data_IF_343158452018
#
_entry.id   IF_343158452018
#
_cell.length_a   1.000
_cell.length_b   1.000
_cell.length_c   1.000
_cell.angle_alpha   90.00
_cell.angle_beta   90.00
_cell.angle_gamma   90.00
#
_symmetry.space_group_name_H-M   'P 1'
#
loop_
_entity.id
_entity.type
_entity.pdbx_description
1 polymer ?
#
# COMPACT_ATOMS: atom_id res chain seq x y z
N UNK A 1 50.24 36.98 42.08
CA UNK A 1 49.97 37.70 44.03
C UNK A 1 48.70 36.55 44.11
N UNK A 2 49.69 36.16 44.90
CA UNK A 2 49.08 35.16 46.38
C UNK A 2 47.96 34.60 46.71
N UNK A 3 47.57 33.35 46.37
CA UNK A 3 48.20 32.56 47.40
C UNK A 3 47.27 32.70 48.30
N UNK A 4 45.84 31.77 49.44
CA UNK A 4 46.32 31.32 50.44
C UNK A 4 45.13 30.04 50.24
N UNK A 5 45.53 28.64 50.41
CA UNK A 5 45.24 27.41 51.07
C UNK A 5 45.11 27.80 52.86
N UNK A 6 43.99 27.61 53.27
CA UNK A 6 44.15 25.83 54.09
C UNK A 6 43.17 24.97 54.59
N UNK A 7 44.03 23.93 54.77
CA UNK A 7 43.64 22.72 55.44
C UNK A 7 43.10 22.46 56.34
N UNK A 8 42.17 21.35 57.02
CA UNK A 8 41.95 20.83 57.88
C UNK A 8 40.60 20.10 57.76
N UNK A 9 40.26 19.34 58.36
CA UNK A 9 40.31 18.58 58.90
C UNK A 9 39.56 16.64 58.40
N UNK A 10 40.58 16.33 58.84
CA UNK A 10 40.32 14.44 58.43
C UNK A 10 39.07 13.99 59.47
N UNK A 11 37.69 13.56 59.25
CA UNK A 11 37.00 12.84 60.36
C UNK A 11 36.54 11.29 59.49
N UNK A 12 37.12 10.35 60.12
CA UNK A 12 36.99 8.96 59.96
C UNK A 12 35.68 8.43 60.47
N UNK A 13 35.18 8.48 59.80
CA UNK A 13 33.38 7.82 60.04
C UNK A 13 33.68 6.14 59.80
N UNK A 14 33.58 5.36 60.11
CA UNK A 14 33.23 4.03 59.85
C UNK A 14 32.12 3.34 59.94
N UNK A 15 31.45 3.39 58.62
CA UNK A 15 30.29 3.16 58.11
C UNK A 15 30.47 1.46 58.29
N UNK A 16 29.29 1.33 58.99
CA UNK A 16 29.24 -0.28 59.24
C UNK A 16 28.40 -0.86 58.12
N UNK A 17 29.01 -1.49 56.99
CA UNK A 17 27.87 -1.69 56.22
C UNK A 17 27.05 -3.28 56.34
N UNK A 18 25.53 -3.02 57.02
CA UNK A 18 25.05 -4.09 56.56
C UNK A 18 24.75 -4.71 55.59
N UNK A 19 25.21 -5.59 55.00
CA UNK A 19 24.69 -6.03 53.73
C UNK A 19 23.20 -6.98 54.16
N UNK A 20 22.49 -6.78 53.84
CA UNK A 20 21.21 -7.45 53.63
C UNK A 20 21.05 -7.96 52.37
N UNK A 21 21.08 -9.38 52.45
CA UNK A 21 21.18 -9.96 51.26
C UNK A 21 19.70 -10.07 50.94
N UNK A 22 19.34 -9.80 50.13
CA UNK A 22 17.94 -9.87 49.41
C UNK A 22 17.94 -11.57 49.08
N UNK A 23 16.89 -12.10 49.21
CA UNK A 23 17.00 -13.06 48.69
C UNK A 23 16.41 -12.93 47.24
N UNK A 24 17.65 -13.64 46.63
CA UNK A 24 17.42 -13.42 45.01
C UNK A 24 16.39 -14.68 44.33
N UNK A 25 15.12 -13.91 44.05
CA UNK A 25 14.08 -14.57 43.88
C UNK A 25 14.47 -15.39 42.32
N UNK A 26 15.08 -16.35 42.13
CA UNK A 26 15.42 -17.10 40.95
C UNK A 26 14.47 -16.93 40.19
N UNK A 27 13.88 -16.26 39.38
CA UNK A 27 12.28 -16.39 38.01
C UNK A 27 12.91 -17.71 37.49
N UNK A 28 12.02 -18.59 37.70
CA UNK A 28 12.03 -19.66 37.18
C UNK A 28 11.86 -19.70 35.33
N UNK A 29 12.89 -19.54 34.51
CA UNK A 29 12.75 -19.69 33.20
C UNK A 29 11.29 -20.21 33.06
N UNK A 30 10.30 -19.15 32.00
CA UNK A 30 9.28 -19.96 32.48
C UNK A 30 8.76 -20.34 30.88
N UNK A 31 8.83 -21.65 31.14
CA UNK A 31 8.61 -22.61 29.72
C UNK A 31 8.34 -22.14 28.10
N UNK A 32 8.86 -21.83 27.55
CA UNK A 32 8.37 -21.83 26.48
C UNK A 32 7.31 -22.46 26.09
N UNK A 33 6.13 -21.30 25.54
CA UNK A 33 4.42 -21.79 25.23
C UNK A 33 4.66 -23.12 24.13
N UNK A 34 3.69 -23.97 24.19
CA UNK A 34 3.70 -24.95 23.76
C UNK A 34 3.94 -25.08 22.52
N UNK A 35 4.48 -26.32 21.82
CA UNK A 35 4.21 -25.95 19.78
C UNK A 35 3.69 -25.63 19.18
N UNK A 36 2.04 -26.05 20.16
CA UNK A 36 0.96 -25.58 18.99
C UNK A 36 0.55 -24.45 19.37
N UNK A 37 0.83 -23.35 20.09
CA UNK A 37 0.65 -22.28 20.18
C UNK A 37 1.34 -21.27 19.56
N UNK A 38 2.21 -21.65 18.88
CA UNK A 38 3.44 -20.88 17.97
C UNK A 38 2.71 -21.22 16.44
N UNK A 39 2.46 -22.09 16.07
CA UNK A 39 1.51 -22.20 14.88
C UNK A 39 0.31 -21.35 14.36
N UNK A 40 -0.59 -20.82 15.17
CA UNK A 40 -1.38 -20.02 15.23
C UNK A 40 -1.73 -18.42 15.38
N UNK A 41 -0.25 -18.30 15.56
CA UNK A 41 0.57 -16.84 15.96
C UNK A 41 0.86 -16.13 14.63
N UNK A 42 0.37 -15.03 14.39
CA UNK A 42 0.69 -14.35 13.22
C UNK A 42 1.47 -13.19 13.54
N UNK A 43 3.25 -13.20 13.19
CA UNK A 43 3.46 -11.51 13.12
C UNK A 43 3.24 -10.67 12.03
N UNK A 44 3.82 -9.78 12.62
CA UNK A 44 3.61 -8.53 11.40
C UNK A 44 4.06 -8.94 10.13
N UNK A 45 5.65 -9.25 10.39
CA UNK A 45 6.46 -9.81 9.27
C UNK A 45 5.58 -10.95 8.45
N UNK A 46 4.79 -11.89 8.76
CA UNK A 46 3.70 -12.74 8.29
C UNK A 46 3.26 -11.86 7.07
N UNK A 47 2.47 -10.84 7.45
CA UNK A 47 1.69 -10.29 6.29
C UNK A 47 1.83 -8.56 5.68
N UNK A 48 3.32 -8.76 6.11
CA UNK A 48 4.24 -7.58 5.14
C UNK A 48 4.21 -7.49 4.09
N UNK A 49 3.63 -6.41 3.05
CA UNK A 49 3.74 -6.38 1.94
C UNK A 49 2.43 -6.14 1.25
N UNK A 50 2.42 -5.68 0.13
CA UNK A 50 0.86 -5.48 -1.05
C UNK A 50 0.32 -6.22 -1.08
N UNK A 51 -1.17 -6.44 -0.61
CA UNK A 51 -2.25 -7.08 -0.59
C UNK A 51 -3.73 -6.35 -2.08
N UNK A 52 -3.63 -7.23 -2.65
CA UNK A 52 -4.77 -6.81 -3.56
C UNK A 52 -6.06 -6.78 -3.62
N UNK A 53 -6.94 -6.82 -4.16
CA UNK A 53 -8.59 -7.26 -3.83
C UNK A 53 -8.80 -8.46 -4.36
N UNK A 54 -9.23 -9.54 -4.60
CA UNK A 54 -9.03 -10.93 -5.68
C UNK A 54 -10.16 -10.95 -6.51
N UNK A 55 -11.33 -10.37 -6.39
CA UNK A 55 -12.70 -9.94 -6.98
C UNK A 55 -11.90 -8.41 -8.35
N UNK A 56 -11.36 -7.41 -7.35
CA UNK A 56 -10.40 -6.44 -8.29
C UNK A 56 -9.80 -7.02 -9.45
N UNK A 57 -8.98 -8.29 -9.16
CA UNK A 57 -7.73 -8.89 -10.09
C UNK A 57 -8.80 -9.46 -10.44
N UNK A 58 -9.69 -10.16 -10.35
CA UNK A 58 -10.15 -11.04 -11.85
C UNK A 58 -10.60 -10.18 -12.44
N UNK A 59 -11.47 -9.22 -11.98
CA UNK A 59 -12.03 -8.13 -13.09
C UNK A 59 -11.06 -7.50 -13.99
N UNK A 60 -9.74 -7.00 -13.62
CA UNK A 60 -8.57 -5.90 -14.35
C UNK A 60 -8.14 -7.13 -15.04
N UNK A 61 -7.93 -8.36 -14.50
CA UNK A 61 -7.53 -9.93 -15.72
C UNK A 61 -8.11 -10.24 -17.40
N UNK A 62 -9.67 -10.10 -16.96
CA UNK A 62 -10.25 -10.36 -17.47
C UNK A 62 -10.87 -8.99 -18.66
N UNK A 63 -10.62 -7.88 -18.21
CA UNK A 63 -11.79 -6.52 -18.65
C UNK A 63 -10.01 -5.68 -19.45
N UNK A 64 -8.76 -5.82 -18.93
CA UNK A 64 -7.85 -4.73 -18.71
C UNK A 64 -8.50 -3.68 -18.09
N UNK A 65 -9.55 -3.27 -17.46
CA UNK A 65 -10.07 -1.93 -16.92
C UNK A 65 -10.08 -2.07 -15.72
N UNK A 66 -9.17 -0.69 -14.77
CA UNK A 66 -8.97 -0.63 -13.74
C UNK A 66 -10.34 -0.07 -13.33
N UNK A 67 -10.74 1.01 -14.11
CA UNK A 67 -12.09 1.84 -13.64
C UNK A 67 -13.44 0.47 -13.62
N UNK A 68 -13.43 -0.38 -14.88
CA UNK A 68 -14.62 -1.44 -14.15
C UNK A 68 -14.60 -2.37 -13.18
N UNK A 69 -13.22 -2.61 -12.67
CA UNK A 69 -12.93 -3.49 -11.84
C UNK A 69 -13.14 -2.47 -10.16
N UNK A 70 -12.67 -0.92 -10.41
CA UNK A 70 -13.13 -0.50 -9.03
C UNK A 70 -14.21 -0.18 -8.58
N UNK A 71 -15.64 -0.17 -9.96
CA UNK A 71 -16.88 -0.70 -9.29
C UNK A 71 -17.39 -1.12 -8.79
N UNK A 72 -16.71 -2.20 -8.79
CA UNK A 72 -17.15 -3.88 -8.31
C UNK A 72 -17.02 -4.30 -6.40
N UNK A 73 -15.55 -3.29 -6.50
CA UNK A 73 -14.85 -3.33 -5.23
C UNK A 73 -14.40 -2.42 -4.59
N UNK A 74 -14.33 -2.36 -3.32
CA UNK A 74 -13.74 -1.50 -2.50
C UNK A 74 -13.55 -1.85 -0.87
N UNK A 75 -12.41 -1.70 -0.33
CA UNK A 75 -10.97 -0.92 -0.94
C UNK A 75 -9.82 -1.57 -2.11
N UNK A 76 -9.67 -1.58 -2.86
CA UNK A 76 -8.66 -2.49 -4.24
C UNK A 76 -7.66 -2.64 -4.16
N UNK A 77 -6.30 -2.41 -2.76
CA UNK A 77 -5.11 -2.61 -1.85
C UNK A 77 -5.30 -1.95 -1.17
N UNK A 78 -4.52 -2.76 -0.20
CA UNK A 78 -3.93 -2.42 1.13
C UNK A 78 -2.60 -3.01 1.21
N UNK A 79 -1.88 -2.19 1.96
CA UNK A 79 -0.41 -2.09 2.03
C UNK A 79 0.39 -2.12 3.18
N UNK A 80 0.73 -2.82 3.85
CA UNK A 80 1.17 -3.16 5.35
C UNK A 80 2.55 -2.97 5.00
N UNK A 81 3.43 -2.34 5.83
CA UNK A 81 5.18 -1.70 5.44
C UNK A 81 5.16 -0.69 6.39
N UNK A 82 6.49 -0.97 6.65
CA UNK A 82 7.03 -0.19 7.84
C UNK A 82 7.80 1.16 7.22
N UNK A 83 8.64 0.97 6.03
CA UNK A 83 9.19 2.64 5.55
C UNK A 83 10.03 2.98 6.48
N UNK A 84 10.80 2.44 6.90
CA UNK A 84 11.84 3.22 8.09
C UNK A 84 11.01 4.11 9.08
N UNK A 85 9.57 3.92 8.88
CA UNK A 85 8.83 4.62 10.35
C UNK A 85 9.29 3.71 11.44
N UNK A 86 8.76 4.58 12.91
CA UNK A 86 8.80 3.95 14.09
C UNK A 86 8.10 3.15 14.24
N UNK A 87 7.00 3.02 13.10
CA UNK A 87 5.89 2.02 13.50
C UNK A 87 5.01 1.85 12.45
N UNK A 88 5.33 0.42 11.69
CA UNK A 88 4.47 -0.09 10.67
C UNK A 88 2.91 0.20 10.15
N UNK A 89 2.93 0.77 9.07
CA UNK A 89 1.50 1.39 8.51
C UNK A 89 0.84 0.37 7.79
N UNK A 90 -0.22 0.57 7.59
CA UNK A 90 -1.27 0.07 6.94
C UNK A 90 -1.65 1.28 6.12
N UNK A 91 -2.12 0.63 4.86
CA UNK A 91 -2.20 2.18 3.75
C UNK A 91 -2.92 1.00 2.78
N UNK A 92 -4.45 1.91 3.18
CA UNK A 92 -5.73 1.68 2.22
C UNK A 92 -5.98 2.45 0.99
N UNK A 93 -6.26 2.13 0.24
CA UNK A 93 -6.71 2.51 -1.33
C UNK A 93 -5.54 3.73 -1.77
N UNK A 94 -5.41 3.73 -3.02
CA UNK A 94 -4.35 4.41 -3.92
C UNK A 94 -4.46 6.34 -3.81
N UNK A 95 -5.52 6.38 -4.16
CA UNK A 95 -6.00 7.68 -4.08
C UNK A 95 -6.63 8.54 -3.50
N UNK A 96 -6.87 7.88 -2.13
CA UNK A 96 -7.07 8.91 -0.79
C UNK A 96 -7.01 7.53 0.25
N UNK A 97 -5.55 8.08 0.26
CA UNK A 97 -4.28 6.59 1.32
C UNK A 97 -4.89 7.22 2.56
N UNK A 98 -5.23 6.50 3.50
CA UNK A 98 -5.74 6.25 4.76
C UNK A 98 -4.34 5.86 5.04
N UNK A 99 -3.56 6.41 6.16
CA UNK A 99 -2.50 5.92 6.80
C UNK A 99 -2.53 5.39 8.08
N UNK A 100 -2.46 4.39 8.54
CA UNK A 100 -3.02 4.08 10.34
C UNK A 100 -1.77 3.29 10.60
N UNK A 101 -1.13 3.86 12.15
CA UNK A 101 0.14 3.06 12.45
C UNK A 101 -0.79 1.48 13.14
N UNK A 102 0.24 0.55 12.76
CA UNK A 102 -0.21 -0.53 13.47
C UNK A 102 0.73 -0.69 14.38
N UNK A 103 -0.38 -0.79 15.77
CA UNK A 103 0.70 -0.91 17.13
C UNK A 103 0.69 -2.24 17.39
N UNK A 104 -0.21 -3.36 17.44
CA UNK A 104 -0.59 -4.99 17.34
C UNK A 104 -1.07 -5.54 16.58
N UNK A 105 -0.89 -6.94 16.58
CA UNK A 105 -1.79 -8.02 16.21
C UNK A 105 -2.20 -8.98 16.91
N UNK A 106 -3.57 -8.96 17.26
CA UNK A 106 -3.78 -9.83 18.36
C UNK A 106 -5.20 -10.60 18.07
N UNK A 107 -5.28 -11.96 18.60
CA UNK A 107 -6.13 -13.05 18.33
C UNK A 107 -7.77 -12.65 18.45
N UNK A 108 -8.23 -12.85 17.52
CA UNK A 108 -9.96 -12.54 17.51
C UNK A 108 -11.24 -13.69 17.91
N UNK A 109 -10.83 -14.26 18.60
CA UNK A 109 -11.61 -15.42 19.49
C UNK A 109 -11.86 -16.93 18.70
N UNK A 110 -11.22 -16.63 17.16
CA UNK A 110 -11.38 -18.15 17.37
C UNK A 110 -9.83 -18.12 16.10
N UNK A 111 -9.61 -19.67 15.88
CA UNK A 111 -8.63 -20.23 15.27
C UNK A 111 -8.16 -18.87 14.04
N UNK A 112 -7.35 -18.64 13.32
CA UNK A 112 -7.20 -18.16 12.40
C UNK A 112 -7.63 -16.55 12.26
N UNK A 113 -8.53 -16.05 13.10
CA UNK A 113 -8.68 -15.08 13.34
C UNK A 113 -7.91 -14.02 13.94
N UNK A 114 -7.90 -12.77 13.18
CA UNK A 114 -6.89 -11.78 14.35
C UNK A 114 -7.40 -10.51 13.92
N UNK A 115 -7.13 -9.43 14.87
CA UNK A 115 -7.38 -8.20 14.80
C UNK A 115 -5.95 -7.17 14.70
N UNK A 116 -5.46 -6.17 13.75
CA UNK A 116 -4.86 -5.32 13.62
C UNK A 116 -5.49 -4.36 14.51
N UNK A 117 -4.73 -3.41 15.44
CA UNK A 117 -5.33 -2.50 16.39
C UNK A 117 -3.98 -1.49 15.52
N UNK A 118 -4.80 -0.36 15.05
CA UNK A 118 -4.16 0.81 14.52
C UNK A 118 -4.70 1.67 15.29
N UNK A 119 -3.47 2.96 15.06
CA UNK A 119 -3.60 4.16 15.52
C UNK A 119 -4.67 4.93 14.34
N UNK A 120 -5.20 6.13 14.18
CA UNK A 120 -5.99 6.72 13.28
C UNK A 120 -5.16 7.37 12.66
N UNK A 121 -4.22 7.91 13.22
CA UNK A 121 -2.82 8.57 12.46
C UNK A 121 -1.68 7.28 12.53
N UNK A 122 -0.93 7.98 11.46
CA UNK A 122 0.35 7.54 10.90
C UNK A 122 1.23 7.71 12.58
N UNK A 123 1.34 8.76 13.06
CA UNK A 123 2.15 8.79 13.98
C UNK A 123 1.30 9.04 15.48
N UNK A 124 1.18 8.18 16.16
CA UNK A 124 0.33 8.08 17.42
C UNK A 124 1.57 7.96 18.41
N UNK A 125 0.64 9.13 19.14
CA UNK A 125 0.63 9.96 20.66
C UNK A 125 0.38 9.12 21.39
N UNK A 126 0.12 9.45 23.08
CA UNK A 126 -0.42 8.62 23.85
C UNK A 126 -1.80 9.27 24.08
N UNK A 127 -2.61 8.50 24.23
CA UNK A 127 -3.92 9.11 24.55
C UNK A 127 -4.53 9.14 22.66
N UNK A 128 -3.73 8.89 21.28
CA UNK A 128 -4.54 8.54 19.72
C UNK A 128 -5.66 7.41 19.79
N UNK A 129 -6.70 7.84 19.63
CA UNK A 129 -7.78 6.67 18.88
C UNK A 129 -7.43 5.53 18.53
N UNK A 130 -7.81 4.42 19.09
CA UNK A 130 -7.42 2.98 18.50
C UNK A 130 -8.59 2.43 17.84
N UNK A 131 -8.21 1.79 16.73
CA UNK A 131 -9.49 1.12 15.79
C UNK A 131 -8.81 -0.16 15.66
N UNK A 132 -9.39 -1.06 15.35
CA UNK A 132 -9.77 -2.79 15.12
C UNK A 132 -9.84 -2.56 13.59
N UNK A 133 -9.16 -3.43 12.37
CA UNK A 133 -9.04 -4.09 11.69
C UNK A 133 -9.16 -5.60 11.76
N UNK A 134 -10.11 -6.46 11.82
CA UNK A 134 -10.19 -7.76 11.83
C UNK A 134 -10.07 -8.16 10.31
N UNK A 135 -9.29 -9.09 10.58
CA UNK A 135 -8.63 -10.08 9.32
C UNK A 135 -8.46 -11.58 9.78
N UNK A 136 -8.82 -12.70 8.72
CA UNK A 136 -8.52 -13.93 8.56
C UNK A 136 -7.44 -13.98 8.02
N UNK A 137 -6.83 -14.99 8.03
CA UNK A 137 -5.07 -15.60 7.31
C UNK A 137 -5.56 -16.69 7.30
N UNK A 138 -5.23 -17.31 5.58
CA UNK A 138 -5.29 -18.45 5.30
C UNK A 138 -3.54 -18.96 4.65
N UNK A 139 -2.98 -20.13 5.05
CA UNK A 139 -1.76 -20.38 4.87
C UNK A 139 -2.05 -21.36 3.88
N UNK A 140 -0.65 -21.31 3.14
CA UNK A 140 -0.78 -22.48 2.06
C UNK A 140 0.08 -23.79 2.62
N UNK A 141 0.59 -24.96 2.03
CA UNK A 141 0.77 -25.92 2.27
C UNK A 141 2.30 -25.83 2.77
N UNK A 142 3.19 -25.03 2.51
CA UNK A 142 4.28 -24.19 2.87
C UNK A 142 4.58 -23.21 4.11
N UNK A 143 2.99 -22.93 5.07
CA UNK A 143 2.50 -22.54 6.02
C UNK A 143 2.93 -20.68 5.82
N UNK A 144 3.07 -20.45 4.41
CA UNK A 144 3.29 -19.01 3.50
C UNK A 144 1.42 -18.70 4.08
N UNK A 145 1.23 -17.70 4.37
CA UNK A 145 0.25 -16.45 4.21
C UNK A 145 0.01 -16.45 3.45
N UNK A 146 -1.09 -16.83 2.49
CA UNK A 146 -1.71 -16.99 0.83
C UNK A 146 -2.86 -16.21 0.86
N UNK A 147 -3.32 -15.85 1.57
CA UNK A 147 -4.30 -14.92 1.72
C UNK A 147 -5.05 -14.22 2.83
N UNK A 148 -5.64 -13.03 2.42
CA UNK A 148 -6.05 -12.25 3.78
C UNK A 148 -7.63 -12.11 3.41
N UNK A 149 -8.57 -12.24 4.33
CA UNK A 149 -9.94 -12.36 4.23
C UNK A 149 -10.05 -10.90 5.33
N UNK A 150 -10.70 -9.92 5.16
CA UNK A 150 -10.27 -8.22 5.88
C UNK A 150 -11.63 -8.13 6.01
N UNK A 151 -11.74 -7.62 7.33
CA UNK A 151 -13.26 -6.53 7.61
C UNK A 151 -12.88 -5.26 8.33
N UNK A 152 -12.69 -4.53 7.15
CA UNK A 152 -12.66 -2.79 7.94
C UNK A 152 -14.05 -2.45 7.67
N UNK A 153 -14.50 -1.33 9.17
CA UNK A 153 -15.79 -1.17 9.19
C UNK A 153 -16.05 -0.21 8.63
N UNK A 154 -15.06 1.23 8.50
CA UNK A 154 -15.27 2.21 8.06
C UNK A 154 -15.11 1.86 6.09
N UNK A 155 -14.32 1.20 5.68
CA UNK A 155 -14.64 0.92 4.30
C UNK A 155 -15.44 0.13 3.61
N UNK A 156 -15.72 -1.29 4.24
CA UNK A 156 -16.67 -2.01 3.80
C UNK A 156 -17.56 -2.11 4.19
N UNK A 157 -18.55 -1.72 4.95
CA UNK A 157 -19.75 -1.28 6.18
C UNK A 157 -19.62 -2.55 6.62
N UNK A 158 -18.76 -3.03 7.09
CA UNK A 158 -18.50 -4.75 7.95
C UNK A 158 -18.71 -5.84 7.11
N UNK A 159 -18.32 -5.92 5.78
CA UNK A 159 -18.08 -6.20 4.42
C UNK A 159 -17.25 -7.14 4.38
N UNK A 160 -16.71 -8.72 4.33
CA UNK A 160 -15.97 -8.91 4.14
C UNK A 160 -15.38 -9.06 2.88
N UNK A 161 -13.50 -8.96 2.64
CA UNK A 161 -13.09 -8.98 1.67
C UNK A 161 -12.00 -10.15 1.15
N UNK A 162 -11.70 -10.87 0.07
CA UNK A 162 -10.30 -11.39 0.39
C UNK A 162 -9.65 -10.76 -0.29
N UNK A 163 -8.40 -10.69 0.07
CA UNK A 163 -6.99 -10.31 -0.93
C UNK A 163 -5.81 -11.03 -1.04
N UNK A 164 -5.04 -11.29 -1.74
CA UNK A 164 -4.36 -12.11 -2.21
C UNK A 164 -2.79 -10.87 -2.17
N UNK A 165 -1.62 -11.95 -2.12
CA UNK A 165 -0.49 -10.93 -2.01
C UNK A 165 -0.20 -10.50 -3.76
N UNK A 166 0.28 -9.26 -3.82
CA UNK A 166 1.03 -9.06 -4.88
C UNK A 166 2.37 -8.90 -4.76
N UNK A 167 2.93 -9.73 -5.73
CA UNK A 167 4.52 -9.89 -5.31
C UNK A 167 5.13 -8.61 -6.28
N UNK A 168 6.34 -7.77 -5.39
CA UNK A 168 6.72 -6.24 -5.59
C UNK A 168 5.70 -5.16 -5.87
N UNK A 169 6.24 -4.40 -6.59
CA UNK A 169 5.57 -3.06 -6.83
C UNK A 169 4.31 -3.32 -7.30
N UNK A 170 3.56 -2.35 -6.52
CA UNK A 170 2.23 -2.22 -7.40
C UNK A 170 2.26 -1.73 -8.73
N UNK A 171 2.27 -0.46 -9.21
CA UNK A 171 2.47 0.01 -10.39
C UNK A 171 2.84 -1.11 -11.42
N UNK A 172 4.16 -1.62 -11.61
CA UNK A 172 4.79 -2.44 -12.43
C UNK A 172 4.01 -3.41 -12.97
N UNK A 173 3.48 -4.41 -11.69
CA UNK A 173 2.01 -5.49 -11.98
C UNK A 173 1.05 -5.02 -12.75
N UNK A 174 0.71 -3.63 -12.08
CA UNK A 174 -0.70 -3.03 -12.49
C UNK A 174 -0.37 -3.01 -14.20
N UNK A 175 0.68 -1.89 -14.16
CA UNK A 175 1.15 -2.15 -15.91
C UNK A 175 1.11 -3.66 -16.66
N UNK A 176 1.65 -4.24 -16.35
CA UNK A 176 2.00 -5.52 -16.74
C UNK A 176 0.57 -6.11 -17.46
N UNK A 177 -0.54 -6.04 -15.94
CA UNK A 177 -1.86 -6.67 -16.61
C UNK A 177 -2.65 -5.63 -17.67
N UNK A 178 -2.55 -4.50 -17.38
CA UNK A 178 -3.13 -3.70 -17.90
C UNK A 178 -2.52 -3.21 -19.72
N UNK A 179 -1.49 -2.56 -19.83
CA UNK A 179 -0.83 -1.76 -21.21
C UNK A 179 0.39 -2.41 -21.35
N UNK A 180 1.38 -3.25 -20.49
CA UNK A 180 2.75 -3.48 -20.89
C UNK A 180 2.71 -4.83 -22.24
N UNK A 181 3.33 -3.97 -23.18
CA UNK A 181 3.77 -4.88 -24.55
C UNK A 181 4.19 -4.29 -25.63
N UNK A 182 4.00 -4.72 -26.95
CA UNK A 182 4.81 -4.13 -27.90
C UNK A 182 3.15 -3.93 -28.69
N UNK A 183 3.06 -3.66 -29.72
CA UNK A 183 1.94 -2.62 -30.58
C UNK A 183 2.14 -2.47 -32.13
N UNK A 184 1.14 -2.40 -33.22
CA UNK A 184 1.52 -1.18 -34.21
C UNK A 184 0.02 -1.19 -34.22
N UNK A 185 0.16 0.47 -34.75
CA UNK A 185 -1.00 1.20 -34.96
C UNK A 185 -1.64 0.74 -36.76
N UNK A 186 -2.81 1.16 -36.93
CA UNK A 186 -3.30 1.02 -38.29
C UNK A 186 -2.32 1.58 -39.42
N UNK A 187 -0.81 2.36 -39.16
CA UNK A 187 -0.40 2.73 -40.20
C UNK A 187 1.40 2.11 -39.86
N UNK A 188 0.64 0.93 -39.18
CA UNK A 188 2.17 0.16 -39.35
C UNK A 188 3.23 0.74 -38.28
N UNK A 189 3.17 1.97 -37.52
CA UNK A 189 3.94 2.44 -36.56
C UNK A 189 3.96 1.92 -34.98
N UNK A 190 5.46 1.33 -34.63
CA UNK A 190 5.18 0.76 -33.46
C UNK A 190 4.99 1.65 -32.06
N UNK A 191 4.50 1.19 -31.38
CA UNK A 191 3.76 1.59 -29.69
C UNK A 191 4.67 0.52 -28.61
N UNK A 192 4.81 1.23 -27.50
CA UNK A 192 5.51 0.38 -27.00
C UNK A 192 4.93 0.75 -25.11
N UNK A 193 4.46 0.05 -24.51
CA UNK A 193 3.96 0.70 -23.10
C UNK A 193 5.02 -0.36 -22.30
N UNK A 194 6.06 -0.29 -21.09
CA UNK A 194 6.72 -1.21 -20.61
C UNK A 194 5.96 -0.77 -18.82
N UNK A 195 6.47 -2.19 -18.20
CA UNK A 195 6.38 -2.77 -17.32
C UNK A 195 6.61 -1.12 -16.26
N UNK A 196 7.54 -0.63 -16.27
CA UNK A 196 8.34 0.05 -15.18
C UNK A 196 7.26 1.80 -15.53
N UNK A 197 6.22 1.24 -16.01
CA UNK A 197 5.54 2.68 -16.94
C UNK A 197 5.80 3.93 -17.57
N UNK A 198 6.75 3.60 -18.67
CA UNK A 198 7.13 4.33 -19.89
C UNK A 198 6.54 3.39 -21.71
N UNK A 199 5.99 4.40 -22.23
CA UNK A 199 5.44 4.63 -23.06
C UNK A 199 7.07 5.39 -24.43
N UNK A 200 6.45 4.69 -25.28
CA UNK A 200 7.23 4.93 -26.66
C UNK A 200 5.97 4.96 -28.18
N UNK A 201 5.83 6.07 -28.20
CA UNK A 201 4.54 6.50 -29.20
C UNK A 201 5.61 7.13 -30.61
N UNK A 202 4.97 6.93 -31.67
CA UNK A 202 5.73 7.01 -33.00
C UNK A 202 6.30 8.65 -32.87
N UNK A 203 5.91 9.23 -32.45
CA UNK A 203 6.24 10.84 -32.08
C UNK A 203 6.96 11.44 -30.62
N UNK A 204 6.77 10.54 -30.00
CA UNK A 204 7.51 10.81 -28.54
C UNK A 204 7.69 9.29 -27.42
N UNK A 205 8.08 9.64 -26.12
CA UNK A 205 8.66 8.59 -25.30
C UNK A 205 8.33 9.73 -24.17
N UNK A 206 7.33 9.40 -23.01
CA UNK A 206 7.09 9.61 -21.76
C UNK A 206 6.72 8.96 -20.66
N UNK A 207 6.94 8.90 -19.38
CA UNK A 207 6.41 8.35 -18.03
C UNK A 207 4.75 8.20 -18.09
N UNK A 208 4.20 7.39 -17.10
CA UNK A 208 3.16 6.90 -17.23
C UNK A 208 2.57 6.30 -16.53
N UNK A 209 1.34 6.93 -15.64
CA UNK A 209 1.02 6.37 -14.33
C UNK A 209 -0.56 6.12 -14.91
N UNK A 210 -0.73 4.81 -14.30
CA UNK A 210 -3.09 4.15 -14.34
C UNK A 210 -3.40 4.66 -13.25
N UNK A 211 -4.28 5.08 -13.63
CA UNK A 211 -5.65 5.29 -12.57
C UNK A 211 -6.18 3.99 -12.38
N UNK A 212 -5.77 3.70 -11.21
CA UNK A 212 -6.45 2.15 -10.61
C UNK A 212 -7.42 2.19 -10.14
N UNK A 213 -7.75 3.63 -9.52
CA UNK A 213 -9.56 3.38 -8.50
C UNK A 213 -9.82 4.77 -8.37
N UNK A 214 -10.31 5.07 -9.83
CA UNK A 214 -11.29 6.38 -10.03
C UNK A 214 -12.57 5.86 -10.52
N UNK A 215 -13.64 5.65 -9.69
CA UNK A 215 -15.01 5.37 -9.82
C UNK A 215 -15.38 6.82 -10.09
N UNK A 216 -14.71 7.42 -9.90
CA UNK A 216 -15.56 8.46 -10.67
C UNK A 216 -15.41 9.35 -12.37
N UNK A 217 -13.99 8.40 -12.83
CA UNK A 217 -13.90 8.62 -13.77
C UNK A 217 -15.16 8.11 -15.16
N UNK A 218 -15.04 8.41 -16.53
CA UNK A 218 -16.05 8.08 -16.89
C UNK A 218 -14.91 6.89 -18.05
N UNK A 219 -14.19 7.12 -17.83
CA UNK A 219 -12.99 5.78 -18.57
C UNK A 219 -12.01 5.55 -18.31
N UNK A 220 -11.24 4.51 -18.63
CA UNK A 220 -9.94 4.04 -18.04
C UNK A 220 -8.73 4.99 -18.51
N UNK A 221 -7.83 5.31 -17.44
CA UNK A 221 -7.11 6.78 -18.24
C UNK A 221 -5.13 5.92 -17.59
N UNK A 222 -4.89 6.89 -18.10
CA UNK A 222 -3.46 6.67 -17.72
C UNK A 222 -2.96 8.56 -17.40
N UNK A 223 -2.33 8.78 -16.79
CA UNK A 223 -1.43 10.03 -16.51
C UNK A 223 0.01 10.12 -17.06
N UNK A 224 0.43 11.45 -17.74
CA UNK A 224 1.62 11.04 -18.25
C UNK A 224 2.30 12.56 -16.91
N UNK A 225 3.83 12.24 -16.74
CA UNK A 225 4.60 12.64 -15.80
C UNK A 225 4.83 14.04 -16.85
N UNK A 226 4.53 15.41 -16.28
CA UNK A 226 4.65 16.35 -17.02
C UNK A 226 6.23 16.60 -16.75
N UNK A 227 6.83 17.01 -17.90
CA UNK A 227 8.78 16.85 -17.84
C UNK A 227 9.06 17.81 -17.13
N UNK A 228 8.60 18.61 -16.22
CA UNK A 228 8.86 20.02 -15.50
C UNK A 228 8.10 20.07 -14.13
N UNK A 229 8.63 20.52 -13.10
CA UNK A 229 8.18 20.52 -11.63
C UNK A 229 7.36 21.72 -11.78
N UNK A 230 5.61 21.31 -11.89
CA UNK A 230 5.12 22.36 -11.87
C UNK A 230 5.38 23.86 -11.16
N UNK A 231 5.35 24.66 -11.16
CA UNK A 231 5.80 26.27 -10.68
C UNK A 231 3.77 26.21 -10.21
N UNK A 232 4.00 26.12 -9.14
CA UNK A 232 2.76 26.15 -8.48
C UNK A 232 1.74 27.42 -8.80
N UNK A 233 2.02 28.09 -9.68
CA UNK A 233 1.10 29.34 -9.79
C UNK A 233 0.70 29.32 -10.99
N UNK A 234 0.29 28.21 -12.01
CA UNK A 234 -0.35 28.75 -13.18
C UNK A 234 -1.31 27.20 -13.42
N UNK A 235 -1.91 27.20 -12.38
CA UNK A 235 -2.73 25.88 -12.34
C UNK A 235 -4.60 25.94 -12.85
N UNK A 236 -4.20 26.42 -14.27
CA UNK A 236 -5.63 26.82 -14.80
C UNK A 236 -5.80 25.82 -16.73
N UNK A 237 -5.11 25.70 -17.34
CA UNK A 237 -5.52 25.36 -18.36
C UNK A 237 -4.24 23.95 -18.82
N UNK A 238 -3.59 23.57 -18.05
CA UNK A 238 -2.32 22.58 -18.63
C UNK A 238 -2.34 21.72 -18.09
N UNK A 239 -3.57 21.16 -17.60
CA UNK A 239 -4.11 19.53 -17.04
C UNK A 239 -4.55 18.64 -17.59
N UNK A 240 -5.25 19.29 -19.03
CA UNK A 240 -5.51 18.56 -19.92
C UNK A 240 -4.93 17.71 -21.04
N UNK A 241 -3.61 18.21 -20.94
CA UNK A 241 -2.69 17.68 -22.15
C UNK A 241 -1.76 16.61 -21.17
N UNK A 242 -1.92 15.90 -20.31
CA UNK A 242 -1.19 15.38 -19.36
C UNK A 242 -2.28 13.70 -19.35
N UNK A 243 -3.30 13.65 -19.89
CA UNK A 243 -4.08 12.54 -19.69
C UNK A 243 -4.64 11.74 -21.06
N UNK A 244 -4.62 10.64 -21.34
CA UNK A 244 -4.67 9.47 -22.65
C UNK A 244 -5.59 8.62 -21.85
N UNK A 245 -7.32 8.76 -22.18
CA UNK A 245 -7.92 7.30 -22.28
C UNK A 245 -7.58 6.30 -22.81
N UNK A 246 -8.07 4.85 -22.27
CA UNK A 246 -7.74 3.57 -23.26
C UNK A 246 -9.09 2.94 -23.19
N UNK A 247 -8.98 2.17 -23.77
CA UNK A 247 -9.82 0.65 -24.40
C UNK A 247 -9.76 -0.48 -24.64
N UNK A 248 -10.05 -1.24 -24.19
CA UNK A 248 -9.52 -2.76 -24.69
C UNK A 248 -10.92 -3.26 -25.57
N UNK A 249 -10.97 -3.91 -26.50
CA UNK A 249 -12.73 -4.25 -27.15
C UNK A 249 -11.61 -5.31 -28.64
N UNK A 250 -12.33 -6.31 -28.56
CA UNK A 250 -12.18 -7.55 -29.56
C UNK A 250 -10.62 -7.56 -29.81
N UNK A 251 -9.74 -7.77 -28.53
CA UNK A 251 -8.17 -7.55 -28.36
C UNK A 251 -7.26 -6.55 -28.96
N UNK A 252 -7.62 -5.24 -29.02
CA UNK A 252 -7.55 -4.79 -29.44
C UNK A 252 -7.19 -2.87 -28.79
N UNK A 253 -6.27 -2.09 -28.39
CA UNK A 253 -6.44 -1.14 -27.89
C UNK A 253 -6.38 0.14 -28.17
N UNK A 254 -7.71 1.08 -27.98
CA UNK A 254 -7.72 1.85 -28.34
C UNK A 254 -7.45 3.29 -27.04
N UNK A 255 -6.24 3.72 -27.95
CA UNK A 255 -5.60 5.39 -27.17
C UNK A 255 -6.60 6.52 -27.34
N UNK A 256 -7.73 7.00 -26.39
CA UNK A 256 -8.35 7.84 -26.74
C UNK A 256 -8.17 9.67 -25.77
N UNK A 257 -8.85 10.51 -26.33
CA UNK A 257 -7.78 11.94 -25.84
C UNK A 257 -8.54 11.42 -25.10
N UNK A 258 -8.43 12.24 -23.39
CA UNK A 258 -8.74 11.89 -22.31
C UNK A 258 -8.85 13.74 -21.35
N UNK A 259 -9.94 14.59 -21.03
CA UNK A 259 -9.70 15.42 -20.04
C UNK A 259 -10.39 15.67 -18.90
N UNK A 260 -10.33 16.70 -18.20
CA UNK A 260 -10.83 17.01 -17.25
C UNK A 260 -12.19 17.41 -17.02
N UNK A 261 -13.44 17.17 -17.20
CA UNK A 261 -14.87 17.75 -16.84
C UNK A 261 -15.00 18.13 -15.54
N UNK A 262 -14.70 19.02 -15.05
CA UNK A 262 -14.78 19.25 -13.42
C UNK A 262 -14.04 18.83 -12.65
N UNK A 263 -14.74 17.93 -11.84
CA UNK A 263 -13.79 16.82 -10.90
C UNK A 263 -13.52 15.60 -11.46
N UNK A 264 -14.09 15.46 -12.77
CA UNK A 264 -14.25 13.72 -13.20
C UNK A 264 -13.41 13.72 -14.83
N UNK A 265 -12.66 12.82 -14.97
CA UNK A 265 -11.56 12.57 -16.27
C UNK A 265 -12.75 12.35 -17.45
N UNK A 266 -13.21 12.62 -18.46
CA UNK A 266 -13.67 12.21 -19.63
C UNK A 266 -12.86 11.73 -20.99
N UNK A 267 -13.41 10.56 -21.40
CA UNK A 267 -12.60 10.23 -22.55
C UNK A 267 -13.78 10.67 -23.67
N UNK A 268 -12.79 10.80 -25.13
CA UNK A 268 -13.83 10.99 -26.15
C UNK A 268 -14.10 9.58 -26.46
N UNK A 269 -15.29 9.56 -27.83
CA UNK A 269 -15.37 8.58 -28.16
C UNK A 269 -14.44 7.92 -29.82
N UNK A 270 -13.94 9.10 -30.30
CA UNK A 270 -12.94 8.55 -31.24
C UNK A 270 -11.38 8.34 -30.46
N UNK A 271 -10.76 7.25 -31.02
CA UNK A 271 -9.51 7.37 -31.08
C UNK A 271 -8.94 8.15 -31.40
N UNK A 272 -7.61 8.52 -31.20
CA UNK A 272 -6.68 8.56 -31.56
C UNK A 272 -5.57 7.66 -32.30
N UNK A 273 -5.28 6.59 -31.75
CA UNK A 273 -4.64 5.20 -32.43
C UNK A 273 -5.62 4.24 -31.61
N UNK A 274 -5.61 2.62 -32.56
CA UNK A 274 -6.11 1.77 -31.95
C UNK A 274 -4.94 0.73 -32.84
N UNK A 275 -4.81 0.17 -31.57
CA UNK A 275 -3.28 -0.55 -31.34
C UNK A 275 -3.68 -2.21 -31.59
N UNK A 276 -3.16 -2.99 -32.38
CA UNK A 276 -3.05 -4.44 -32.55
C UNK A 276 -1.77 -4.74 -31.38
N UNK A 277 -1.99 -5.68 -30.53
CA UNK A 277 -0.74 -6.52 -30.31
C UNK A 277 0.34 -7.40 -30.82
N UNK A 278 1.57 -7.23 -30.86
CA UNK A 278 2.89 -7.94 -31.53
C UNK A 278 3.02 -9.20 -30.64
#
# INVERSE_FOLDING_TARGET
MDSIFPAYLRATLLLLAVTLAAPAIAQTPSDPPPAHVRKDRIFLKDIEGIWINEPYLGVLSALKSPHAAAKKTAPVVIAIRRDGRAFPIVVTDFNKASLQAVLDIEPDGKPGAYRLVVARDDKPTSGSDVKFIRFEATRNAQGKIDRLRIAEPDFMKGKWADYVPLAGELSPQMNRFVLSGKYEDDKGRPWTFTEAGEATWPDRTFNYELSLNDPGAGCDYLQTESGSKPDAAKSGAQDDKNRFGYRWKDGKLSILPARLAGKKVVCDAKPVAVLTPK
#
